data_IF_208814499180
#
_entry.id   IF_208814499180
#
_cell.length_a   1.000
_cell.length_b   1.000
_cell.length_c   1.000
_cell.angle_alpha   90.00
_cell.angle_beta   90.00
_cell.angle_gamma   90.00
#
_symmetry.space_group_name_H-M   'P 1'
#
loop_
_entity.id
_entity.type
_entity.pdbx_description
1 polymer ?
#
# COMPACT_ATOMS: atom_id res chain seq x y z
N UNK A 1 26.98 -23.07 16.40
CA UNK A 1 26.61 -22.33 15.36
C UNK A 1 25.12 -22.76 15.07
N UNK A 2 24.36 -24.06 15.21
CA UNK A 2 23.13 -24.22 15.45
C UNK A 2 22.25 -23.48 16.08
N UNK A 3 22.70 -22.79 17.44
CA UNK A 3 21.91 -22.13 18.47
C UNK A 3 21.56 -21.02 18.10
N UNK A 4 22.39 -20.36 17.47
CA UNK A 4 21.86 -18.78 17.00
C UNK A 4 21.19 -18.53 15.55
N UNK A 5 21.01 -19.99 15.13
CA UNK A 5 20.09 -19.90 13.46
C UNK A 5 18.48 -20.36 14.00
N UNK A 6 18.91 -21.22 15.23
CA UNK A 6 17.74 -21.66 15.76
C UNK A 6 16.52 -20.20 16.56
N UNK A 7 17.43 -19.53 17.35
CA UNK A 7 17.09 -18.42 17.64
C UNK A 7 16.82 -17.17 17.13
N UNK A 8 17.64 -17.21 15.98
CA UNK A 8 17.07 -16.10 14.61
C UNK A 8 16.09 -16.30 14.47
N UNK A 9 15.78 -17.69 13.92
CA UNK A 9 14.55 -17.79 13.59
C UNK A 9 13.30 -18.18 14.18
N UNK A 10 13.38 -18.37 15.67
CA UNK A 10 12.09 -18.54 16.42
C UNK A 10 11.85 -17.33 16.79
N UNK A 11 13.01 -15.98 16.73
CA UNK A 11 12.14 -14.27 16.90
C UNK A 11 11.86 -13.95 15.60
N UNK A 12 12.18 -13.98 14.61
CA UNK A 12 11.53 -13.57 13.15
C UNK A 12 10.30 -14.28 13.37
N UNK A 13 10.04 -15.54 13.08
CA UNK A 13 9.23 -16.04 13.66
C UNK A 13 7.65 -15.64 14.55
N UNK A 14 8.19 -15.13 15.52
CA UNK A 14 7.34 -14.76 16.91
C UNK A 14 6.71 -12.88 16.00
N UNK A 15 8.30 -12.12 15.81
CA UNK A 15 7.74 -11.01 14.98
C UNK A 15 7.11 -11.02 13.96
N UNK A 16 6.95 -11.76 12.84
CA UNK A 16 6.12 -12.40 11.80
C UNK A 16 4.69 -12.49 12.72
N UNK A 17 4.35 -13.22 13.29
CA UNK A 17 3.30 -13.74 13.69
C UNK A 17 2.51 -12.86 15.26
N UNK A 18 2.87 -11.99 15.46
CA UNK A 18 2.99 -11.06 16.51
C UNK A 18 2.64 -9.71 15.53
N UNK A 19 3.19 -9.89 14.50
CA UNK A 19 3.28 -8.32 13.11
C UNK A 19 2.17 -8.55 12.92
N UNK A 20 1.53 -9.80 12.12
CA UNK A 20 1.00 -10.26 10.88
C UNK A 20 -0.75 -10.33 11.88
N UNK A 21 -0.63 -11.17 13.40
CA UNK A 21 -2.24 -10.69 14.07
C UNK A 21 -2.33 -10.02 14.73
N UNK A 22 -1.16 -9.33 15.01
CA UNK A 22 -1.35 -7.70 16.01
C UNK A 22 -1.94 -7.12 14.97
N UNK A 23 -1.64 -6.46 13.89
CA UNK A 23 -2.57 -6.05 12.78
C UNK A 23 -3.63 -6.37 12.20
N UNK A 24 -3.77 -7.90 12.39
CA UNK A 24 -5.64 -7.74 12.05
C UNK A 24 -6.52 -7.33 13.43
N UNK A 25 -6.04 -7.71 14.53
CA UNK A 25 -6.64 -7.33 15.84
C UNK A 25 -6.42 -5.79 15.85
N UNK A 26 -5.34 -5.00 15.30
CA UNK A 26 -5.84 -3.51 15.46
C UNK A 26 -6.89 -3.40 14.22
N UNK A 27 -6.88 -4.19 12.99
CA UNK A 27 -8.01 -3.61 11.90
C UNK A 27 -9.44 -4.14 12.77
N UNK A 28 -9.50 -4.94 13.38
CA UNK A 28 -10.68 -5.11 14.60
C UNK A 28 -11.29 -4.39 15.19
N UNK A 29 -10.37 -4.25 15.95
CA UNK A 29 -10.70 -2.87 17.19
C UNK A 29 -11.08 -1.71 16.38
N UNK A 30 -10.52 -0.98 15.57
CA UNK A 30 -10.33 0.16 14.63
C UNK A 30 -11.88 -0.09 13.69
N UNK A 31 -13.27 -1.40 13.67
CA UNK A 31 -14.66 -1.31 13.47
C UNK A 31 -15.48 -0.30 14.36
N UNK A 32 -15.07 -1.18 15.62
CA UNK A 32 -16.00 -0.08 16.73
C UNK A 32 -15.91 0.69 16.60
N UNK A 33 -14.81 1.53 16.29
CA UNK A 33 -14.68 3.38 16.67
C UNK A 33 -14.93 3.99 15.13
N UNK A 34 -15.35 3.48 14.03
CA UNK A 34 -15.56 3.75 12.97
C UNK A 34 -17.07 3.71 12.65
N UNK A 35 -17.51 2.59 13.47
CA UNK A 35 -18.95 2.64 13.73
C UNK A 35 -19.83 3.48 14.82
N UNK A 36 -19.13 4.48 15.81
CA UNK A 36 -18.95 4.93 16.85
C UNK A 36 -18.48 6.59 16.42
N UNK A 37 -17.73 6.63 15.35
CA UNK A 37 -17.41 7.96 15.32
C UNK A 37 -18.14 8.47 13.89
N UNK A 38 -18.62 7.69 12.95
CA UNK A 38 -18.87 7.85 11.80
C UNK A 38 -20.51 7.59 11.62
N UNK A 39 -21.25 8.29 11.06
CA UNK A 39 -22.49 8.18 11.05
C UNK A 39 -23.01 6.56 10.03
N UNK A 40 -24.08 6.17 9.78
CA UNK A 40 -24.48 5.25 8.88
C UNK A 40 -24.17 5.69 7.37
N UNK A 41 -24.34 6.67 7.01
CA UNK A 41 -24.17 7.07 5.59
C UNK A 41 -22.68 7.27 5.52
N UNK A 42 -21.81 8.03 6.44
CA UNK A 42 -20.91 8.50 5.98
C UNK A 42 -20.13 6.83 6.41
N UNK A 43 -20.05 5.62 7.14
CA UNK A 43 -19.61 4.51 6.80
C UNK A 43 -19.85 3.69 5.70
N UNK A 44 -20.92 3.98 5.17
CA UNK A 44 -21.25 3.14 3.68
C UNK A 44 -20.62 3.86 2.58
N UNK A 45 -20.07 5.15 2.73
CA UNK A 45 -19.87 6.13 1.89
C UNK A 45 -17.97 5.50 2.16
N UNK A 46 -17.61 5.37 2.83
CA UNK A 46 -16.19 5.07 3.54
C UNK A 46 -15.73 3.27 2.97
N UNK A 47 -16.90 2.59 3.54
CA UNK A 47 -16.59 1.63 2.72
C UNK A 47 -17.16 1.35 1.84
N UNK A 48 -17.60 1.92 0.93
CA UNK A 48 -17.77 1.93 -0.96
C UNK A 48 -16.76 2.01 -1.40
N UNK A 49 -15.64 3.05 -0.54
CA UNK A 49 -14.64 3.97 -1.01
C UNK A 49 -13.37 3.30 -0.99
N UNK A 50 -13.02 2.72 -0.04
CA UNK A 50 -12.19 1.25 0.63
C UNK A 50 -12.35 0.05 -0.39
N UNK A 51 -13.39 -0.47 -0.63
CA UNK A 51 -14.14 -1.42 -1.25
C UNK A 51 -13.08 -1.59 -3.01
N UNK A 52 -13.85 -0.27 -4.01
CA UNK A 52 -13.40 0.34 -4.76
C UNK A 52 -11.89 0.45 -5.30
N UNK A 53 -11.22 0.93 -3.76
CA UNK A 53 -9.80 1.28 -3.79
C UNK A 53 -9.35 0.01 -3.84
N UNK A 54 -9.40 -1.17 -2.96
CA UNK A 54 -8.42 -2.81 -3.58
C UNK A 54 -9.02 -3.49 -4.77
N UNK A 55 -10.09 -3.08 -5.27
CA UNK A 55 -10.14 -3.24 -7.13
C UNK A 55 -9.53 -2.02 -7.79
N UNK A 56 -9.96 -1.18 -7.94
CA UNK A 56 -8.98 -0.43 -8.73
C UNK A 56 -7.58 -0.50 -8.26
N UNK A 57 -6.69 -0.25 -7.56
CA UNK A 57 -5.25 -0.31 -7.03
C UNK A 57 -4.67 -1.53 -7.75
N UNK A 58 -5.24 -2.57 -7.74
CA UNK A 58 -4.73 -3.60 -8.48
C UNK A 58 -4.40 -3.23 -9.82
N UNK A 59 -5.90 -2.99 -10.42
CA UNK A 59 -6.06 -2.64 -11.87
C UNK A 59 -4.91 -1.23 -12.92
N UNK A 60 -5.09 -1.25 -11.94
CA UNK A 60 -4.23 0.39 -12.56
C UNK A 60 -2.75 0.15 -12.54
N UNK A 61 -2.26 -0.67 -10.93
CA UNK A 61 -1.17 -1.26 -10.91
C UNK A 61 -0.90 -2.66 -11.97
N UNK A 62 -1.77 -2.86 -12.99
CA UNK A 62 -1.63 -4.36 -13.83
C UNK A 62 -1.01 -5.31 -12.98
N UNK A 63 -1.26 -5.94 -11.47
CA UNK A 63 -1.18 -6.52 -10.88
C UNK A 63 0.24 -6.64 -10.72
N UNK A 64 1.03 -5.97 -10.77
CA UNK A 64 2.57 -5.58 -10.91
C UNK A 64 3.18 -6.22 -9.51
N UNK A 65 2.09 -6.84 -8.59
CA UNK A 65 2.80 -7.47 -7.10
C UNK A 65 3.05 -8.85 -7.82
N UNK A 66 1.89 -9.36 -8.66
CA UNK A 66 2.53 -11.07 -8.79
C UNK A 66 3.30 -11.09 -9.99
N UNK A 67 3.49 -9.68 -10.62
CA UNK A 67 4.68 -9.87 -11.78
C UNK A 67 6.36 -9.91 -10.85
N UNK A 68 6.54 -8.76 -9.67
CA UNK A 68 7.58 -8.62 -9.11
C UNK A 68 7.48 -10.18 -7.78
N UNK A 69 6.57 -10.87 -7.98
CA UNK A 69 6.74 -12.29 -7.27
C UNK A 69 7.40 -12.96 -8.23
N UNK A 70 6.78 -12.97 -9.73
CA UNK A 70 7.02 -14.23 -10.16
C UNK A 70 8.56 -14.07 -10.74
N UNK A 71 8.66 -12.57 -11.12
CA UNK A 71 10.35 -12.26 -11.62
C UNK A 71 11.37 -12.48 -10.46
N UNK A 72 10.38 -12.66 -9.55
CA UNK A 72 11.72 -12.56 -8.12
C UNK A 72 12.50 -13.83 -8.12
N UNK A 73 11.42 -14.80 -8.65
CA UNK A 73 11.99 -16.10 -8.75
C UNK A 73 12.98 -16.80 -10.14
N UNK A 74 13.22 -15.62 -11.03
CA UNK A 74 13.70 -16.19 -12.06
C UNK A 74 15.14 -15.19 -11.47
N UNK A 75 16.14 -16.40 -11.90
CA UNK A 75 17.85 -15.57 -10.85
C UNK A 75 18.73 -14.70 -11.74
N UNK A 76 18.07 -14.55 -13.22
CA UNK A 76 18.50 -13.43 -13.82
C UNK A 76 18.03 -12.19 -14.90
N UNK A 77 16.89 -11.95 -13.63
CA UNK A 77 16.32 -10.62 -13.34
C UNK A 77 17.05 -10.00 -12.96
N UNK A 78 17.06 -8.31 -13.06
CA UNK A 78 17.65 -7.56 -12.21
C UNK A 78 16.29 -6.73 -11.43
N UNK A 79 16.30 -6.93 -9.97
CA UNK A 79 15.47 -6.50 -9.04
C UNK A 79 15.25 -4.95 -8.92
N UNK A 80 16.28 -4.23 -9.35
CA UNK A 80 16.53 -2.66 -9.66
C UNK A 80 15.30 -2.69 -10.88
N UNK A 81 15.37 -3.55 -11.87
CA UNK A 81 14.69 -2.88 -13.05
C UNK A 81 12.68 -3.37 -12.86
N UNK A 82 12.86 -3.97 -12.00
CA UNK A 82 11.41 -4.86 -11.58
C UNK A 82 10.85 -3.17 -11.04
N UNK A 83 11.23 -2.97 -9.79
CA UNK A 83 11.23 -1.71 -8.63
C UNK A 83 10.78 -0.43 -10.02
N UNK A 84 11.16 -0.49 -10.75
CA UNK A 84 11.57 0.89 -12.27
C UNK A 84 10.23 0.69 -12.41
N UNK A 85 9.75 -0.55 -13.21
CA UNK A 85 8.91 -0.87 -14.36
C UNK A 85 7.32 -0.86 -13.25
N UNK A 86 7.55 -0.99 -11.77
CA UNK A 86 6.63 -0.69 -10.57
C UNK A 86 6.39 0.64 -10.68
N UNK A 87 7.58 1.66 -10.82
CA UNK A 87 6.88 3.35 -10.23
C UNK A 87 6.81 3.88 -11.64
N UNK A 88 7.05 3.33 -12.84
CA UNK A 88 6.63 3.72 -13.90
C UNK A 88 5.18 3.46 -14.36
N UNK A 89 4.39 2.25 -13.69
CA UNK A 89 3.41 2.04 -13.77
C UNK A 89 2.33 2.29 -13.02
N UNK A 90 2.82 3.02 -11.60
CA UNK A 90 2.24 3.74 -10.91
C UNK A 90 2.11 5.66 -11.26
N UNK A 91 3.22 5.89 -12.20
CA UNK A 91 3.25 7.05 -12.45
C UNK A 91 1.80 6.99 -13.58
N UNK A 92 2.19 6.41 -14.51
CA UNK A 92 1.37 5.64 -15.92
C UNK A 92 -0.44 5.42 -15.19
N UNK A 93 -0.27 4.58 -13.92
CA UNK A 93 -1.54 4.66 -13.42
C UNK A 93 -2.22 5.82 -12.64
N UNK A 94 -1.59 6.82 -12.00
CA UNK A 94 -1.54 8.22 -11.37
C UNK A 94 -2.47 8.93 -12.89
N UNK A 95 -1.48 8.75 -13.94
CA UNK A 95 -2.06 9.39 -15.12
C UNK A 95 -3.33 9.29 -15.76
N UNK A 96 -3.72 8.12 -15.51
CA UNK A 96 -4.68 7.60 -15.99
C UNK A 96 -6.21 7.92 -15.26
N UNK A 97 -5.37 7.67 -13.57
CA UNK A 97 -6.68 8.12 -12.62
C UNK A 97 -7.25 9.65 -12.75
N UNK A 98 -6.31 10.61 -13.36
CA UNK A 98 -6.62 11.63 -13.56
C UNK A 98 -7.78 11.81 -14.40
N UNK A 99 -7.89 11.12 -15.42
CA UNK A 99 -8.59 11.12 -16.65
C UNK A 99 -10.32 10.83 -16.00
N UNK A 100 -9.89 9.12 -15.07
CA UNK A 100 -11.20 8.46 -14.42
C UNK A 100 -11.64 9.82 -13.40
N UNK A 101 -10.42 10.56 -13.28
CA UNK A 101 -11.31 11.47 -11.70
C UNK A 101 -12.93 11.97 -12.33
N UNK A 102 -13.02 12.59 -13.41
CA UNK A 102 -14.76 13.07 -13.68
C UNK A 102 -15.46 11.75 -13.46
N UNK A 103 -15.78 10.73 -13.57
CA UNK A 103 -16.40 10.08 -13.53
C UNK A 103 -17.01 9.90 -12.04
N UNK A 104 -16.15 9.77 -11.44
CA UNK A 104 -16.86 10.03 -9.84
C UNK A 104 -17.75 11.30 -9.31
N UNK A 105 -17.60 12.29 -10.05
CA UNK A 105 -18.32 13.76 -9.90
C UNK A 105 -19.65 12.99 -9.71
N UNK A 106 -20.18 11.73 -10.89
CA UNK A 106 -21.54 10.88 -11.30
C UNK A 106 -22.56 10.89 -9.80
N UNK A 107 -21.55 10.37 -8.70
CA UNK A 107 -21.18 9.72 -7.78
C UNK A 107 -22.22 11.23 -6.77
N UNK A 108 -23.02 11.65 -6.37
CA UNK A 108 -23.54 12.75 -5.13
C UNK A 108 -22.63 12.73 -4.29
N UNK A 109 -22.59 11.41 -3.46
CA UNK A 109 -22.29 11.28 -2.10
C UNK A 109 -20.23 11.37 -2.28
N UNK A 110 -19.70 11.44 -3.27
CA UNK A 110 -18.68 10.98 -3.54
C UNK A 110 -17.73 12.54 -4.20
N UNK A 111 -18.74 13.10 -4.58
CA UNK A 111 -18.06 14.40 -5.32
C UNK A 111 -17.75 15.45 -4.88
N UNK A 112 -18.06 15.66 -3.46
CA UNK A 112 -17.31 16.41 -2.21
C UNK A 112 -16.20 16.10 -1.79
N UNK A 113 -15.70 14.61 -1.66
CA UNK A 113 -14.33 13.93 -1.26
C UNK A 113 -13.58 13.27 -2.55
N UNK A 114 -13.73 13.33 -3.72
CA UNK A 114 -13.14 13.12 -4.81
C UNK A 114 -11.54 13.02 -5.05
N UNK A 115 -11.19 14.57 -4.34
CA UNK A 115 -9.65 14.61 -4.63
C UNK A 115 -9.18 13.48 -3.45
N UNK A 116 -9.48 13.52 -2.30
CA UNK A 116 -9.34 12.67 -1.26
C UNK A 116 -9.15 11.19 -1.72
N UNK A 117 -10.05 10.42 -2.03
CA UNK A 117 -10.39 9.27 -2.77
C UNK A 117 -9.51 9.22 -3.69
N UNK A 118 -9.25 9.79 -4.49
CA UNK A 118 -8.02 10.09 -5.87
C UNK A 118 -6.94 9.42 -5.19
N UNK A 119 -6.76 10.65 -4.20
CA UNK A 119 -5.10 10.39 -3.66
C UNK A 119 -5.09 9.74 -2.47
N UNK A 120 -6.41 9.15 -2.07
CA UNK A 120 -6.07 7.81 -1.37
C UNK A 120 -5.99 6.57 -2.02
N UNK A 121 -6.50 6.67 -3.36
CA UNK A 121 -6.19 5.30 -4.17
C UNK A 121 -5.15 4.88 -4.86
N UNK A 122 -4.24 5.95 -5.33
CA UNK A 122 -2.66 6.30 -5.56
C UNK A 122 -1.88 6.36 -4.69
N UNK A 123 -1.87 6.55 -3.06
CA UNK A 123 -0.98 6.48 -2.18
C UNK A 123 -1.15 4.62 -1.94
N UNK A 124 -1.88 4.40 -2.02
CA UNK A 124 -2.21 3.06 -1.75
C UNK A 124 -1.74 2.25 -2.78
N UNK A 125 -2.09 2.38 -4.00
CA UNK A 125 -1.27 1.74 -5.21
C UNK A 125 0.01 1.94 -4.89
N UNK A 126 0.55 2.99 -4.92
CA UNK A 126 2.29 2.94 -4.14
C UNK A 126 2.77 2.67 -3.05
N UNK A 127 1.91 2.71 -1.96
CA UNK A 127 2.44 1.43 -0.48
C UNK A 127 2.51 0.02 -1.05
N UNK A 128 1.30 -0.55 -1.77
CA UNK A 128 1.49 -1.42 -2.41
C UNK A 128 2.71 -2.38 -3.40
N UNK A 129 3.07 -1.29 -4.02
CA UNK A 129 3.80 -1.51 -5.13
C UNK A 129 5.32 -1.44 -4.14
N UNK A 130 5.67 -0.56 -3.41
CA UNK A 130 6.78 -0.79 -2.36
C UNK A 130 6.95 -2.08 -1.47
N UNK A 131 6.22 -2.27 -0.91
CA UNK A 131 5.89 -3.55 -0.07
C UNK A 131 6.43 -4.85 -0.94
N UNK A 132 5.43 -4.71 -1.87
CA UNK A 132 5.62 -5.63 -2.91
C UNK A 132 6.91 -6.23 -3.40
N UNK A 133 7.65 -4.81 -3.54
CA UNK A 133 8.93 -4.98 -3.89
C UNK A 133 10.04 -5.46 -2.67
N UNK A 134 9.52 -5.10 -1.91
CA UNK A 134 10.35 -5.34 -0.70
C UNK A 134 10.49 -6.88 -0.84
N UNK A 135 8.85 -7.65 -0.79
CA UNK A 135 8.78 -9.06 -0.74
C UNK A 135 9.39 -9.65 -2.16
N UNK A 136 9.73 -9.15 -3.24
CA UNK A 136 9.93 -9.89 -4.47
C UNK A 136 11.78 -9.39 -4.52
N UNK A 137 12.37 -8.65 -3.11
CA UNK A 137 13.91 -9.00 -3.43
C UNK A 137 13.96 -9.58 -2.35
N UNK A 138 13.23 -10.30 -1.93
CA UNK A 138 13.18 -11.89 -0.30
C UNK A 138 13.38 -10.77 0.78
N UNK A 139 13.78 -9.53 0.94
CA UNK A 139 13.28 -8.60 2.23
C UNK A 139 12.05 -8.57 2.99
N UNK A 140 12.14 -9.85 3.74
CA UNK A 140 10.72 -10.27 4.25
C UNK A 140 10.28 -9.89 5.36
N UNK A 141 11.54 -9.24 6.07
CA UNK A 141 11.60 -8.85 7.12
C UNK A 141 11.11 -7.45 7.32
N UNK A 142 11.31 -6.89 6.38
CA UNK A 142 11.26 -5.60 6.30
C UNK A 142 10.00 -5.40 5.27
N UNK A 143 9.18 -5.96 4.84
CA UNK A 143 7.90 -6.20 4.54
C UNK A 143 6.92 -6.42 5.45
N UNK A 144 7.37 -7.54 6.52
CA UNK A 144 6.08 -7.25 7.37
C UNK A 144 6.27 -6.32 8.90
N UNK A 145 7.14 -5.55 8.94
CA UNK A 145 7.59 -4.71 9.69
C UNK A 145 7.34 -3.24 8.76
N UNK A 146 7.05 -3.11 7.69
CA UNK A 146 6.18 -2.28 6.87
C UNK A 146 4.78 -2.37 7.31
N UNK A 147 4.19 -3.47 6.85
CA UNK A 147 2.88 -3.95 7.37
C UNK A 147 2.46 -3.27 8.74
N UNK A 148 2.87 -3.66 9.50
CA UNK A 148 2.85 -3.25 11.12
C UNK A 148 3.11 -2.16 10.92
N UNK A 149 4.29 -1.24 10.84
CA UNK A 149 3.87 0.45 10.75
C UNK A 149 2.33 0.68 9.76
N UNK A 150 2.69 0.47 8.98
CA UNK A 150 1.23 0.72 8.06
C UNK A 150 -0.41 0.58 9.07
N UNK A 151 -0.55 -0.78 8.98
CA UNK A 151 -1.92 -0.69 10.16
C UNK A 151 -1.45 0.10 11.66
N UNK A 152 -0.61 0.15 12.06
CA UNK A 152 -0.34 0.66 13.29
C UNK A 152 -0.72 2.76 13.06
N UNK A 153 -0.09 3.01 11.95
CA UNK A 153 -0.17 4.60 11.84
C UNK A 153 -1.74 4.34 11.03
N UNK A 154 -2.13 3.86 10.75
CA UNK A 154 -3.62 3.85 9.92
C UNK A 154 -4.62 3.85 11.13
N UNK A 155 -4.32 2.90 12.02
CA UNK A 155 -4.83 2.73 13.79
C UNK A 155 -4.49 4.67 14.48
N UNK A 156 -2.78 4.68 14.71
CA UNK A 156 -2.73 6.26 15.43
C UNK A 156 -3.72 7.23 14.79
N UNK A 157 -3.55 7.74 13.90
CA UNK A 157 -4.19 8.48 13.09
C UNK A 157 -5.71 8.77 12.75
N UNK A 158 -5.97 7.09 12.59
CA UNK A 158 -7.87 7.58 12.41
C UNK A 158 -8.47 7.75 14.35
N UNK A 159 -7.59 7.50 14.83
CA UNK A 159 -7.98 7.64 16.22
C UNK A 159 -7.73 9.54 16.46
N UNK A 160 -6.39 9.99 16.16
CA UNK A 160 -6.47 11.28 15.84
C UNK A 160 -7.20 12.02 15.14
N UNK A 161 -7.84 11.52 14.02
CA UNK A 161 -8.58 12.47 13.16
C UNK A 161 -10.00 12.34 13.45
N UNK A 162 -10.41 11.02 13.99
CA UNK A 162 -11.71 10.89 13.95
C UNK A 162 -12.11 11.30 15.16
N UNK A 163 -11.55 10.95 16.50
CA UNK A 163 -12.11 11.14 17.92
C UNK A 163 -11.45 12.82 18.06
N UNK A 164 -9.87 13.27 18.00
CA UNK A 164 -9.61 14.74 18.10
C UNK A 164 -9.89 15.73 17.86
N UNK A 165 -9.90 15.27 16.18
CA UNK A 165 -10.63 16.37 15.09
C UNK A 165 -11.93 16.19 14.74
N UNK A 166 -12.64 15.12 15.06
CA UNK A 166 -13.80 14.90 14.30
C UNK A 166 -14.22 15.36 13.41
N UNK A 167 -13.08 15.08 12.13
CA UNK A 167 -13.40 15.31 10.79
C UNK A 167 -14.04 14.36 9.86
N UNK A 168 -14.85 13.13 9.98
CA UNK A 168 -15.49 12.63 10.03
C UNK A 168 -14.92 11.63 8.78
N UNK A 169 -15.42 11.83 7.31
CA UNK A 169 -14.96 11.30 6.18
C UNK A 169 -13.75 11.54 5.66
N UNK A 170 -13.69 13.07 5.92
CA UNK A 170 -12.15 13.88 5.22
C UNK A 170 -10.97 13.04 6.35
N UNK A 171 -11.52 13.37 7.96
CA UNK A 171 -10.40 12.88 8.75
C UNK A 171 -9.74 11.03 8.59
N UNK A 172 -11.12 10.10 8.02
CA UNK A 172 -11.03 8.82 7.77
C UNK A 172 -9.89 8.79 6.70
N UNK A 173 -10.16 9.60 5.47
CA UNK A 173 -9.17 9.65 4.39
C UNK A 173 -7.90 9.87 4.04
N UNK A 174 -8.06 10.95 4.81
CA UNK A 174 -6.36 11.52 5.44
C UNK A 174 -5.63 10.66 6.41
N UNK A 175 -6.22 10.27 7.36
CA UNK A 175 -5.48 8.97 8.23
C UNK A 175 -4.74 7.96 7.35
N UNK A 176 -5.85 7.31 5.84
CA UNK A 176 -4.91 6.51 5.34
C UNK A 176 -4.13 6.88 4.32
N UNK A 177 -4.22 8.35 3.50
CA UNK A 177 -3.49 8.45 2.58
C UNK A 177 -2.12 8.84 3.36
N UNK A 178 -1.81 9.19 4.76
CA UNK A 178 -0.54 9.46 5.82
C UNK A 178 0.11 8.19 5.69
N UNK A 179 -1.02 7.52 6.45
CA UNK A 179 -0.11 6.03 6.31
C UNK A 179 0.25 5.45 5.39
N UNK A 180 -0.02 5.20 3.97
CA UNK A 180 0.46 5.10 2.35
C UNK A 180 1.14 5.87 2.30
N UNK A 181 1.18 6.69 2.51
CA UNK A 181 2.85 7.36 2.51
C UNK A 181 3.69 7.11 3.30
N UNK A 182 3.97 7.40 4.33
CA UNK A 182 4.88 7.16 5.08
C UNK A 182 5.07 5.74 4.87
N UNK A 183 4.23 4.72 4.87
CA UNK A 183 4.72 3.24 4.91
C UNK A 183 5.22 3.21 3.47
N UNK A 184 4.77 3.57 2.25
CA UNK A 184 5.52 3.71 1.06
C UNK A 184 6.98 4.49 1.06
N UNK A 185 7.07 5.64 1.94
CA UNK A 185 8.63 6.18 1.92
C UNK A 185 9.87 5.24 2.96
N UNK A 186 9.07 4.40 3.68
CA UNK A 186 9.33 3.39 4.48
C UNK A 186 9.86 2.78 3.41
N UNK A 187 9.27 1.81 2.91
CA UNK A 187 9.29 0.49 2.03
C UNK A 187 10.48 1.07 0.39
N UNK A 188 10.25 2.53 0.32
CA UNK A 188 11.54 3.26 -0.42
C UNK A 188 12.64 3.03 0.13
N UNK A 189 13.01 3.33 1.41
CA UNK A 189 14.45 3.55 1.96
C UNK A 189 14.70 2.26 2.20
N UNK A 190 14.22 1.51 2.67
CA UNK A 190 14.57 0.31 3.01
C UNK A 190 15.29 -1.12 2.14
N UNK A 191 14.00 -0.83 0.84
CA UNK A 191 14.03 -1.52 -0.46
C UNK A 191 15.21 -0.93 -1.19
N UNK A 192 16.00 0.22 -0.79
CA UNK A 192 16.71 1.03 -1.38
C UNK A 192 16.41 1.34 -2.81
N UNK A 193 15.09 1.66 -3.06
CA UNK A 193 14.65 1.77 -4.28
C UNK A 193 15.17 3.09 -4.94
N UNK A 194 15.30 3.58 -4.22
CA UNK A 194 15.75 5.12 -4.71
C UNK A 194 17.21 4.76 -5.32
N UNK A 195 18.19 3.65 -5.11
CA UNK A 195 19.35 3.39 -5.82
C UNK A 195 18.89 2.77 -7.25
N UNK A 196 17.96 2.26 -7.17
CA UNK A 196 17.32 2.33 -8.96
C UNK A 196 16.90 3.71 -9.71
N UNK A 197 17.02 4.55 -9.31
CA UNK A 197 16.79 5.70 -10.35
C UNK A 197 17.90 6.35 -10.64
N UNK A 198 19.24 5.38 -10.39
CA UNK A 198 20.85 5.71 -10.76
C UNK A 198 21.07 5.61 -12.13
N UNK A 199 20.61 4.50 -12.31
CA UNK A 199 20.86 3.55 -13.77
C UNK A 199 19.85 3.68 -14.84
N UNK A 200 19.84 4.72 -15.47
CA UNK A 200 19.05 4.67 -16.75
C UNK A 200 18.94 4.07 -17.46
N UNK A 201 19.09 2.53 -17.79
CA UNK A 201 18.86 1.55 -18.66
C UNK A 201 17.44 0.86 -18.58
N UNK A 202 16.49 1.23 -19.31
CA UNK A 202 15.10 0.19 -19.23
C UNK A 202 15.50 -0.52 -20.47
N UNK A 203 15.54 -2.07 -19.96
CA UNK A 203 15.41 -3.03 -21.19
C UNK A 203 14.20 -3.01 -22.06
N UNK A 204 13.63 -2.58 -23.30
CA UNK A 204 12.05 -2.49 -23.35
C UNK A 204 11.54 -4.47 -23.05
N UNK A 205 12.74 -4.88 -23.23
CA UNK A 205 12.25 -6.69 -23.52
C UNK A 205 11.68 -7.16 -21.83
N UNK A 206 11.99 -6.68 -20.97
CA UNK A 206 10.99 -6.96 -19.32
C UNK A 206 9.96 -6.68 -19.23
N UNK A 207 10.02 -5.25 -19.79
CA UNK A 207 8.64 -4.73 -19.73
C UNK A 207 7.70 -5.33 -20.80
N UNK A 208 7.79 -6.07 -21.71
CA UNK A 208 6.68 -6.80 -22.94
C UNK A 208 6.31 -7.98 -21.43
N UNK A 209 7.81 -8.73 -21.37
CA UNK A 209 7.33 -10.01 -20.45
C UNK A 209 6.46 -10.13 -19.05
N UNK A 210 6.48 -8.84 -18.37
CA UNK A 210 6.03 -8.07 -17.02
C UNK A 210 4.31 -8.02 -17.28
N UNK A 211 4.08 -7.85 -18.43
CA UNK A 211 2.59 -7.53 -19.29
C UNK A 211 1.90 -8.53 -19.68
N UNK A 212 2.77 -9.87 -20.45
CA UNK A 212 2.08 -10.61 -21.11
C UNK A 212 1.74 -12.36 -19.58
#
# INVERSE_FOLDING_TARGET
>A
MENNRNKYLIKNTMIFTIGNLGSKLITFFLIPLYTTALTTSEYGVVDLVTTLGTVIAPVLTLNICESVMRFALDKNTDKNQITRIGTYLLLFGAIIGIVIFPFCYYFNNISTYSVLVYLYIISLAASQIYLCDLRGKELLLYYSIGNIIHTFLIAVFNIFFLIVLKKGIEGYLLAFILSNIITAFYAIVMGKSYRSFKKLKIQKQLFFNMIK
#
